data_IF_461490711208
#
_entry.id   IF_461490711208
#
_cell.length_a   1.000
_cell.length_b   1.000
_cell.length_c   1.000
_cell.angle_alpha   90.00
_cell.angle_beta   90.00
_cell.angle_gamma   90.00
#
_symmetry.space_group_name_H-M   'P 1'
#
loop_
_entity.id
_entity.type
_entity.pdbx_description
1 polymer ?
#
# COMPACT_ATOMS: atom_id res chain seq x y z
N UNK A 1 -16.06 0.20 58.35
CA UNK A 1 -16.16 0.04 57.01
C UNK A 1 -16.22 1.32 56.05
N UNK A 2 -15.80 2.58 56.30
CA UNK A 2 -16.00 3.37 55.41
C UNK A 2 -14.66 3.87 54.57
N UNK A 3 -13.73 3.40 55.88
CA UNK A 3 -12.18 3.22 55.48
C UNK A 3 -11.71 2.44 54.42
N UNK A 4 -12.02 1.15 54.53
CA UNK A 4 -11.65 0.00 53.79
C UNK A 4 -12.27 0.20 52.62
N UNK A 5 -13.73 0.97 52.19
CA UNK A 5 -14.51 1.05 51.07
C UNK A 5 -14.02 2.09 49.72
N UNK A 6 -13.04 2.78 50.89
CA UNK A 6 -12.20 3.89 49.97
C UNK A 6 -10.51 3.69 49.37
N UNK A 7 -9.99 2.74 50.27
CA UNK A 7 -8.86 2.12 49.55
C UNK A 7 -9.08 1.36 48.57
N UNK A 8 -10.37 0.50 48.39
CA UNK A 8 -11.04 -0.57 47.33
C UNK A 8 -11.50 0.36 45.57
N UNK A 9 -11.92 1.36 46.13
CA UNK A 9 -11.94 2.45 44.71
C UNK A 9 -10.90 2.90 44.53
N UNK A 10 -9.66 3.21 45.30
CA UNK A 10 -8.35 3.98 44.62
C UNK A 10 -7.56 3.20 44.03
N UNK A 11 -7.64 2.09 44.59
CA UNK A 11 -6.86 0.41 43.57
C UNK A 11 -7.74 0.06 42.34
N UNK A 12 -8.69 0.44 42.18
CA UNK A 12 -9.82 0.30 40.92
C UNK A 12 -9.55 1.19 39.82
N UNK A 13 -8.95 2.17 40.28
CA UNK A 13 -8.47 3.31 39.23
C UNK A 13 -7.32 3.10 38.55
N UNK A 14 -6.67 2.31 39.33
CA UNK A 14 -5.14 2.02 38.80
C UNK A 14 -5.03 0.91 37.89
N UNK A 15 -5.99 -0.02 38.10
CA UNK A 15 -6.64 -1.17 37.01
C UNK A 15 -6.87 -0.76 35.61
N UNK A 16 -7.53 0.11 35.52
CA UNK A 16 -6.89 0.62 33.85
C UNK A 16 -5.68 1.07 33.17
N UNK A 17 -4.49 0.29 33.40
CA UNK A 17 -3.35 0.27 32.56
C UNK A 17 -4.31 -1.06 31.20
N UNK A 18 -4.15 -0.93 30.32
CA UNK A 18 -3.12 -0.94 29.45
C UNK A 18 -2.73 0.43 28.38
N UNK A 19 -1.45 1.15 28.61
CA UNK A 19 -0.99 1.57 27.68
C UNK A 19 -1.04 0.83 26.22
N UNK A 20 -2.15 1.15 25.48
CA UNK A 20 -1.76 0.65 24.00
C UNK A 20 -0.51 0.96 23.95
N UNK A 21 0.46 0.15 23.99
CA UNK A 21 2.06 -0.31 23.64
C UNK A 21 1.43 -0.60 21.63
N UNK A 22 1.40 0.58 21.06
CA UNK A 22 1.58 0.57 19.74
C UNK A 22 2.58 0.20 19.20
N UNK A 23 2.62 -0.64 18.93
CA UNK A 23 3.91 -1.53 18.30
C UNK A 23 3.91 -0.09 16.80
N UNK A 24 4.98 0.90 17.23
CA UNK A 24 5.30 1.82 15.97
C UNK A 24 5.46 1.55 14.84
N UNK A 25 4.86 1.52 13.78
CA UNK A 25 4.78 0.84 12.91
C UNK A 25 6.70 1.84 12.51
N UNK A 26 7.95 1.30 11.59
CA UNK A 26 9.07 1.65 12.06
C UNK A 26 8.87 1.91 10.34
N UNK A 27 8.74 3.05 9.89
CA UNK A 27 9.07 3.60 8.64
C UNK A 27 10.25 3.50 8.01
N UNK A 28 11.43 3.37 8.75
CA UNK A 28 13.23 2.81 7.93
C UNK A 28 13.23 1.69 8.29
N UNK A 29 12.57 0.86 8.65
CA UNK A 29 12.85 -0.46 8.95
C UNK A 29 11.84 -1.54 8.26
N UNK A 30 10.64 -1.10 7.52
CA UNK A 30 9.75 -1.55 7.10
C UNK A 30 9.19 -2.75 6.96
N UNK A 31 7.93 -3.63 8.13
CA UNK A 31 7.77 -4.87 7.31
C UNK A 31 6.58 -4.75 6.53
N UNK A 32 6.70 -5.58 5.53
CA UNK A 32 5.32 -5.68 4.87
C UNK A 32 3.81 -6.49 4.86
N UNK A 33 4.51 -7.75 6.04
CA UNK A 33 3.27 -8.08 6.85
C UNK A 33 2.20 -7.04 7.14
N UNK A 34 3.31 -6.87 8.66
CA UNK A 34 2.30 -5.11 9.26
C UNK A 34 2.60 -4.51 8.10
N UNK A 35 2.67 -3.92 7.35
CA UNK A 35 2.24 -3.03 6.36
C UNK A 35 0.71 -3.01 5.96
N UNK A 36 0.96 -4.37 5.64
CA UNK A 36 -0.59 -5.05 4.35
C UNK A 36 -1.34 -5.19 5.79
N UNK A 37 -1.30 -5.48 7.06
CA UNK A 37 -2.31 -5.59 7.71
C UNK A 37 -3.11 -4.50 8.56
N UNK A 38 -2.13 -3.39 9.01
CA UNK A 38 -2.20 -2.10 8.96
C UNK A 38 -3.29 -1.48 7.78
N UNK A 39 -2.86 -1.48 6.17
CA UNK A 39 -3.60 -1.05 5.25
C UNK A 39 -5.58 -1.82 5.28
N UNK A 40 -5.10 -3.10 5.74
CA UNK A 40 -6.32 -3.79 5.41
C UNK A 40 -7.56 -2.92 6.59
N UNK A 41 -6.64 -2.81 8.18
CA UNK A 41 -7.47 -2.45 8.95
C UNK A 41 -8.00 -0.88 9.27
N UNK A 42 -7.72 -0.40 8.06
CA UNK A 42 -8.32 0.97 7.53
C UNK A 42 -7.53 2.05 8.74
N UNK A 43 -6.45 2.11 8.81
CA UNK A 43 -6.18 2.92 10.00
C UNK A 43 -4.34 2.77 9.68
N UNK A 44 -4.36 3.63 8.34
CA UNK A 44 -2.54 3.66 7.88
C UNK A 44 -2.27 5.03 8.59
N UNK A 45 -3.19 5.83 8.20
CA UNK A 45 -2.84 7.39 8.75
C UNK A 45 -2.29 7.57 9.84
N UNK A 46 -3.27 6.96 11.03
CA UNK A 46 -3.24 6.73 12.38
C UNK A 46 -1.57 6.23 12.57
N UNK A 47 -1.58 5.23 11.93
CA UNK A 47 -0.49 3.81 12.53
C UNK A 47 0.83 3.87 11.75
N UNK A 48 0.77 4.93 10.99
CA UNK A 48 1.94 5.26 9.72
C UNK A 48 2.37 6.36 9.14
N UNK A 49 1.10 7.32 9.80
CA UNK A 49 1.04 8.55 8.74
C UNK A 49 0.90 8.73 7.54
N UNK A 50 1.13 10.23 6.79
CA UNK A 50 0.83 10.44 5.14
C UNK A 50 2.03 9.95 4.05
N UNK A 51 3.15 9.25 4.67
CA UNK A 51 4.15 8.94 3.72
C UNK A 51 4.11 7.41 3.62
N UNK A 52 4.51 7.23 2.63
CA UNK A 52 4.93 5.49 2.39
C UNK A 52 6.01 5.88 2.81
N UNK A 53 6.05 4.16 3.79
CA UNK A 53 7.29 3.84 4.12
C UNK A 53 9.04 3.49 3.32
N UNK A 54 10.35 3.51 3.94
CA UNK A 54 11.06 3.51 3.16
C UNK A 54 11.90 1.66 3.00
N UNK A 55 10.75 1.29 1.74
CA UNK A 55 10.66 0.23 1.02
C UNK A 55 11.57 0.46 0.36
N UNK A 56 12.59 -1.39 0.30
CA UNK A 56 13.84 -1.34 -0.77
C UNK A 56 13.89 -2.39 -1.79
N UNK A 57 14.74 -3.08 -2.58
CA UNK A 57 14.71 -4.26 -3.31
C UNK A 57 14.45 -5.63 -2.27
N UNK A 58 14.55 -5.72 -1.09
CA UNK A 58 14.71 -6.76 -0.41
C UNK A 58 13.66 -7.07 0.65
N UNK A 59 12.32 -6.23 -0.18
CA UNK A 59 11.02 -5.74 0.01
C UNK A 59 10.05 -6.29 -0.94
N UNK A 60 10.68 -6.43 -1.94
CA UNK A 60 9.99 -6.97 -2.97
C UNK A 60 9.24 -8.18 -3.38
N UNK A 61 9.93 -8.73 -3.12
CA UNK A 61 9.43 -10.55 -3.52
C UNK A 61 8.39 -10.30 -2.28
N UNK A 62 7.95 -9.69 -1.17
CA UNK A 62 7.08 -10.14 0.04
C UNK A 62 5.81 -9.44 -0.09
N UNK A 63 6.08 -8.13 -0.94
CA UNK A 63 5.13 -7.25 -1.08
C UNK A 63 4.30 -8.25 -2.57
N UNK A 64 5.19 -8.61 -3.53
CA UNK A 64 4.54 -9.70 -4.65
C UNK A 64 3.43 -10.66 -4.01
N UNK A 65 3.75 -11.24 -3.39
CA UNK A 65 2.85 -12.19 -2.98
C UNK A 65 1.67 -11.65 -2.36
N UNK A 66 1.60 -10.91 -2.38
CA UNK A 66 0.22 -9.93 -1.85
C UNK A 66 -0.97 -9.20 -3.12
N UNK A 67 -0.03 -9.31 -4.53
CA UNK A 67 -0.64 -8.55 -5.61
C UNK A 67 -1.66 -9.15 -6.20
N UNK A 68 -2.30 -10.89 -5.65
CA UNK A 68 -3.52 -11.27 -5.86
C UNK A 68 -4.48 -10.62 -5.42
N UNK A 69 -4.67 -10.19 -3.81
CA UNK A 69 -5.37 -9.55 -3.18
C UNK A 69 -5.89 -8.40 -3.90
N UNK A 70 -7.09 -8.09 -4.02
CA UNK A 70 -7.73 -7.11 -4.42
C UNK A 70 -8.65 -6.43 -3.21
N UNK A 71 -8.48 -6.65 -2.19
CA UNK A 71 -9.40 -5.83 -1.08
C UNK A 71 -9.50 -4.53 -1.05
N UNK A 72 -10.82 -4.19 -0.80
CA UNK A 72 -10.91 -2.13 -0.75
C UNK A 72 -10.36 -1.93 0.34
N UNK A 73 -9.67 -1.05 0.18
CA UNK A 73 -8.57 -0.10 1.39
C UNK A 73 -9.79 1.08 1.48
N UNK A 74 -9.49 1.52 2.39
CA UNK A 74 -9.96 3.00 3.30
C UNK A 74 -9.27 3.93 3.04
N UNK A 75 -7.52 3.74 3.23
CA UNK A 75 -6.72 4.07 3.43
C UNK A 75 -5.43 4.03 2.75
N UNK A 76 -4.65 5.04 2.27
CA UNK A 76 -3.57 4.81 1.52
C UNK A 76 -2.59 6.08 1.18
N UNK A 77 -1.34 6.57 1.27
CA UNK A 77 -0.91 7.72 0.79
C UNK A 77 -0.96 7.82 -0.58
N UNK A 78 -1.16 9.08 -0.86
CA UNK A 78 -1.10 9.71 -2.27
C UNK A 78 0.07 10.22 -2.63
N UNK A 79 0.03 10.71 -3.43
CA UNK A 79 1.02 12.10 -3.76
C UNK A 79 0.82 13.52 -3.33
N UNK A 80 1.51 14.10 -2.79
CA UNK A 80 1.16 15.58 -1.74
C UNK A 80 0.60 16.21 -2.57
N UNK A 81 1.26 16.30 -3.58
CA UNK A 81 0.26 17.62 -4.67
C UNK A 81 -0.69 16.92 -6.01
N UNK A 82 -0.99 15.82 -5.45
CA UNK A 82 -2.20 15.52 -6.64
C UNK A 82 -3.48 15.51 -6.12
N UNK A 83 -4.07 16.32 -7.26
CA UNK A 83 -5.73 17.00 -7.26
C UNK A 83 -6.75 15.47 -7.13
N UNK A 84 -5.97 14.11 -7.79
CA UNK A 84 -6.83 13.21 -8.06
C UNK A 84 -6.42 11.92 -6.89
N UNK A 85 -7.77 11.68 -6.11
CA UNK A 85 -8.12 10.70 -5.65
C UNK A 85 -9.80 9.78 -6.13
N UNK A 86 -9.12 8.56 -5.99
CA UNK A 86 -10.15 7.27 -6.65
C UNK A 86 -10.19 6.52 -5.61
N UNK A 87 -11.49 6.45 -4.95
CA UNK A 87 -11.92 5.48 -3.83
C UNK A 87 -12.87 4.51 -4.56
N UNK A 88 -13.20 3.26 -3.86
CA UNK A 88 -12.06 2.67 -2.52
C UNK A 88 -10.84 2.82 -3.50
N UNK A 89 -9.33 2.36 -2.58
CA UNK A 89 -7.99 2.65 -2.82
C UNK A 89 -8.01 0.47 -3.01
N UNK A 90 -7.37 -0.04 -3.89
CA UNK A 90 -7.48 -1.12 -4.40
C UNK A 90 -5.78 -2.03 -3.17
N UNK A 91 -6.20 -2.91 -2.51
CA UNK A 91 -4.43 -3.38 -1.97
C UNK A 91 -3.80 -3.80 -3.05
N UNK A 92 -3.74 -4.28 -3.96
CA UNK A 92 -2.95 -4.85 -5.31
C UNK A 92 -2.43 -3.59 -5.99
N UNK A 93 -3.14 -2.46 -6.24
CA UNK A 93 -3.13 -1.11 -6.97
C UNK A 93 -2.07 -0.42 -6.45
N UNK A 94 -2.12 -0.47 -5.18
CA UNK A 94 -1.42 0.18 -3.63
C UNK A 94 -0.45 -0.17 -3.82
N UNK A 95 0.00 -1.65 -4.03
CA UNK A 95 1.33 -2.49 -4.09
C UNK A 95 2.07 -2.42 -5.14
N UNK A 96 1.39 -2.35 -6.37
CA UNK A 96 1.56 -1.96 -7.55
C UNK A 96 2.40 -0.51 -7.66
N UNK A 97 2.05 -0.09 -7.31
CA UNK A 97 2.31 1.61 -7.12
C UNK A 97 3.85 1.76 -5.82
N UNK A 98 3.73 1.21 -4.59
CA UNK A 98 4.29 0.98 -3.80
C UNK A 98 6.06 0.08 -4.82
N UNK A 99 5.61 -0.95 -5.44
CA UNK A 99 6.78 -1.93 -5.79
C UNK A 99 7.57 -0.32 -7.03
N UNK A 100 6.61 0.12 -7.43
CA UNK A 100 7.35 0.94 -8.99
C UNK A 100 7.86 2.28 -8.03
N UNK A 101 7.83 2.46 -7.22
CA UNK A 101 8.22 3.11 -6.19
C UNK A 101 9.79 3.39 -5.70
N UNK A 102 9.52 1.44 -5.17
CA UNK A 102 10.68 1.20 -5.25
C UNK A 102 11.70 1.14 -6.54
N UNK A 103 11.25 0.48 -7.41
CA UNK A 103 12.07 0.16 -9.13
C UNK A 103 12.60 1.47 -9.49
N UNK A 104 11.85 2.41 -9.38
CA UNK A 104 12.43 4.14 -9.87
C UNK A 104 13.06 5.00 -9.10
N UNK A 105 13.13 4.54 -7.81
CA UNK A 105 13.57 5.59 -7.24
C UNK A 105 13.00 6.35 -6.54
N UNK A 106 11.76 6.85 -6.70
CA UNK A 106 10.60 7.49 -6.57
C UNK A 106 9.31 7.31 -5.31
N UNK A 107 9.44 7.76 -4.07
CA UNK A 107 8.40 7.67 -3.22
C UNK A 107 6.77 7.24 -4.26
N UNK A 108 6.85 8.31 -4.70
CA UNK A 108 5.34 8.59 -5.70
C UNK A 108 5.53 8.62 -7.30
N UNK A 109 5.37 7.11 -7.71
CA UNK A 109 5.74 7.03 -9.49
C UNK A 109 4.75 7.83 -9.97
N UNK A 110 3.13 8.29 -9.58
CA UNK A 110 2.14 8.67 -10.16
C UNK A 110 1.74 9.52 -9.28
N UNK A 111 0.43 10.35 -9.30
CA UNK A 111 -0.51 11.24 -8.68
C UNK A 111 -0.83 10.41 -7.52
N UNK A 112 -1.81 8.88 -8.13
CA UNK A 112 -2.60 7.86 -7.08
C UNK A 112 -1.91 6.54 -7.59
N UNK A 113 -2.33 5.78 -7.05
CA UNK A 113 -2.20 4.42 -7.25
C UNK A 113 -3.79 3.84 -7.53
N UNK A 114 -4.20 4.79 -8.65
CA UNK A 114 -5.00 4.10 -9.53
C UNK A 114 -4.62 3.62 -11.19
N UNK A 115 -5.29 2.51 -11.94
CA UNK A 115 -4.54 2.18 -13.15
C UNK A 115 -6.31 2.42 -14.43
N UNK A 116 -5.74 2.67 -14.53
CA UNK A 116 -6.74 3.21 -15.58
C UNK A 116 -6.69 2.13 -17.23
N UNK A 117 -7.72 1.83 -17.68
CA UNK A 117 -7.58 1.67 -19.17
C UNK A 117 -8.02 2.57 -20.01
N UNK A 118 -6.67 2.86 -20.94
CA UNK A 118 -6.61 4.12 -21.97
C UNK A 118 -7.97 3.16 -22.95
N UNK A 119 -7.73 2.07 -23.70
CA UNK A 119 -8.74 1.80 -24.29
C UNK A 119 -10.39 2.01 -24.39
N UNK A 120 -10.75 2.24 -22.74
CA UNK A 120 -12.16 2.72 -22.70
C UNK A 120 -12.55 3.87 -22.86
N UNK A 121 -12.14 4.67 -23.11
CA UNK A 121 -12.52 6.26 -23.14
C UNK A 121 -13.18 6.49 -23.75
N UNK A 122 -14.36 6.77 -23.08
CA UNK A 122 -15.77 7.94 -23.47
C UNK A 122 -15.47 9.18 -22.88
N UNK A 123 -16.63 10.57 -24.00
CA UNK A 123 -16.18 11.82 -23.45
C UNK A 123 -17.21 12.10 -21.93
N UNK A 124 -18.47 10.79 -22.06
CA UNK A 124 -19.16 11.30 -20.68
C UNK A 124 -18.77 10.48 -19.51
N UNK A 125 -17.66 9.39 -19.71
CA UNK A 125 -16.77 9.01 -18.12
C UNK A 125 -15.34 8.69 -18.45
N UNK A 126 -14.89 9.70 -18.86
CA UNK A 126 -13.79 9.14 -18.91
C UNK A 126 -13.14 8.07 -19.20
N UNK A 127 -11.64 7.66 -18.95
CA UNK A 127 -10.87 5.97 -18.74
C UNK A 127 -11.31 5.10 -18.00
N UNK A 128 -11.96 4.43 -18.19
CA UNK A 128 -12.75 3.24 -16.74
C UNK A 128 -11.39 2.61 -16.12
N UNK A 129 -11.74 2.88 -14.36
CA UNK A 129 -10.58 1.78 -13.57
C UNK A 129 -10.37 0.60 -14.21
N UNK A 130 -9.23 0.02 -13.94
CA UNK A 130 -9.12 -1.63 -14.45
C UNK A 130 -9.74 -2.50 -13.60
N UNK A 131 -10.55 -3.42 -13.49
CA UNK A 131 -11.24 -4.33 -12.88
C UNK A 131 -10.72 -4.72 -11.69
N UNK A 132 -11.30 -5.24 -10.67
CA UNK A 132 -10.11 -6.12 -9.52
C UNK A 132 -9.59 -7.17 -10.32
N UNK A 133 -10.48 -8.45 -11.19
CA UNK A 133 -10.15 -9.35 -12.27
C UNK A 133 -8.95 -8.98 -12.74
N UNK A 134 -8.78 -8.07 -13.86
CA UNK A 134 -7.74 -7.59 -14.26
C UNK A 134 -7.05 -7.12 -13.97
N UNK A 135 -6.91 -6.56 -12.96
CA UNK A 135 -5.43 -6.37 -11.89
C UNK A 135 -4.90 -7.72 -11.26
N UNK A 136 -5.56 -8.91 -11.05
CA UNK A 136 -5.19 -10.26 -10.80
C UNK A 136 -4.30 -10.47 -11.87
N UNK A 137 -4.53 -10.60 -13.48
CA UNK A 137 -4.34 -10.67 -14.36
C UNK A 137 -2.68 -9.74 -14.64
N UNK A 138 -3.01 -8.62 -14.55
CA UNK A 138 -1.75 -7.74 -14.39
C UNK A 138 -0.43 -8.02 -13.32
N UNK A 139 -1.06 -8.59 -12.23
CA UNK A 139 0.28 -8.98 -11.36
C UNK A 139 1.50 -9.84 -11.94
N UNK A 140 0.76 -10.52 -13.12
CA UNK A 140 1.71 -11.48 -13.43
C UNK A 140 2.74 -10.34 -14.26
N UNK A 141 2.88 -9.69 -14.91
CA UNK A 141 3.64 -8.07 -15.39
C UNK A 141 4.81 -8.13 -14.20
N UNK A 142 4.39 -7.97 -13.04
CA UNK A 142 4.86 -7.76 -11.56
C UNK A 142 6.01 -8.96 -11.30
N UNK A 143 5.29 -10.48 -11.40
CA UNK A 143 5.62 -11.23 -10.67
C UNK A 143 7.36 -11.96 -11.96
N UNK A 144 6.38 -11.45 -13.42
CA UNK A 144 7.48 -12.30 -14.24
C UNK A 144 8.57 -11.14 -14.75
N UNK A 145 8.21 -9.76 -14.15
CA UNK A 145 9.42 -8.55 -14.35
C UNK A 145 10.89 -9.45 -13.16
N UNK A 146 10.25 -9.40 -12.10
CA UNK A 146 10.71 -9.66 -11.17
C UNK A 146 11.46 -11.03 -10.72
N UNK A 147 10.85 -11.93 -11.33
CA UNK A 147 11.66 -13.67 -11.72
C UNK A 147 12.59 -12.92 -12.93
N UNK A 148 12.95 -12.07 -13.72
CA UNK A 148 13.97 -11.71 -14.74
C UNK A 148 14.81 -11.44 -13.88
N UNK A 149 14.50 -10.16 -13.07
CA UNK A 149 15.17 -9.48 -12.59
C UNK A 149 16.36 -9.98 -11.46
N UNK A 150 15.46 -10.54 -10.94
CA UNK A 150 16.35 -11.85 -9.68
C UNK A 150 17.60 -12.87 -10.17
N UNK A 151 17.45 -12.91 -11.24
CA UNK A 151 18.45 -13.76 -12.13
C UNK A 151 19.74 -12.63 -12.80
N UNK A 152 18.85 -11.45 -13.03
CA UNK A 152 20.05 -10.45 -13.95
C UNK A 152 19.68 -9.58 -13.42
N UNK A 153 20.16 -8.69 -12.65
CA UNK A 153 19.81 -7.28 -11.66
C UNK A 153 20.73 -6.12 -12.06
N UNK A 154 19.86 -5.76 -13.65
CA UNK A 154 20.72 -4.61 -14.35
C UNK A 154 19.50 -3.11 -13.90
N UNK A 155 20.19 -2.07 -13.86
CA UNK A 155 19.13 -0.82 -14.04
C UNK A 155 18.05 -0.46 -14.90
N UNK A 156 18.83 -1.12 -16.45
CA UNK A 156 17.49 -1.52 -17.57
C UNK A 156 16.78 -2.34 -17.04
N UNK A 157 16.76 -3.10 -16.50
CA UNK A 157 15.61 -4.49 -16.22
C UNK A 157 14.73 -3.86 -15.24
N UNK A 158 15.90 -3.22 -13.79
CA UNK A 158 14.69 -2.91 -12.74
C UNK A 158 14.05 -1.66 -13.27
N UNK A 159 13.88 -0.48 -14.37
CA UNK A 159 13.74 0.32 -14.67
C UNK A 159 12.36 0.62 -15.72
N UNK A 160 12.56 -0.98 -16.23
CA UNK A 160 11.59 -1.13 -17.74
C UNK A 160 10.10 -1.13 -17.04
N UNK A 161 9.60 -0.51 -18.22
CA UNK A 161 8.01 -0.10 -18.28
C UNK A 161 6.90 -1.43 -18.53
N UNK A 162 6.89 -1.63 -17.43
CA UNK A 162 5.89 -3.07 -17.35
C UNK A 162 4.14 -2.41 -18.00
N UNK A 163 3.72 -1.48 -18.15
CA UNK A 163 2.98 -1.20 -18.89
C UNK A 163 3.02 -0.53 -20.16
N UNK A 164 4.04 -0.34 -21.03
CA UNK A 164 4.43 0.25 -22.13
C UNK A 164 3.59 -0.56 -23.22
N UNK A 165 3.59 -1.62 -23.36
CA UNK A 165 2.90 -2.71 -24.52
C UNK A 165 1.83 -2.88 -23.89
N UNK A 166 0.67 -1.94 -23.29
CA UNK A 166 -0.75 -2.71 -22.61
C UNK A 166 -1.18 -1.28 -22.60
N UNK A 167 -2.62 -1.50 -22.56
CA UNK A 167 -3.60 0.23 -22.50
C UNK A 167 -3.40 0.37 -21.07
N UNK A 168 -3.10 0.03 -20.02
CA UNK A 168 -3.08 0.45 -18.78
C UNK A 168 -2.07 1.14 -18.21
N UNK A 169 -2.64 2.57 -17.88
CA UNK A 169 -1.41 3.59 -17.07
C UNK A 169 -2.11 3.65 -15.72
N UNK A 170 -1.06 4.75 -15.43
CA UNK A 170 -1.28 5.21 -13.76
C UNK A 170 -2.44 6.51 -14.17
N UNK A 171 -3.63 6.53 -13.62
CA UNK A 171 -3.99 7.72 -13.70
C UNK A 171 -3.68 9.11 -13.43
#
# INVERSE_FOLDING_TARGET
>A
MKTKLFIISLSLIWLMGTSCQKDEFDMKSPDVDQFVSILKSGNYFEKVGYGLPDFTDKHIERLLFYLKDTTNLNEFPSHPYSSKYTNPKRLNECLFWTIDGIRFGNKYPSLEPCLIDTSTYSVLTGYKRVSGEKLIEISNLYINWHNEYIKNPTEILKKKRLFENTPYKWN
#
